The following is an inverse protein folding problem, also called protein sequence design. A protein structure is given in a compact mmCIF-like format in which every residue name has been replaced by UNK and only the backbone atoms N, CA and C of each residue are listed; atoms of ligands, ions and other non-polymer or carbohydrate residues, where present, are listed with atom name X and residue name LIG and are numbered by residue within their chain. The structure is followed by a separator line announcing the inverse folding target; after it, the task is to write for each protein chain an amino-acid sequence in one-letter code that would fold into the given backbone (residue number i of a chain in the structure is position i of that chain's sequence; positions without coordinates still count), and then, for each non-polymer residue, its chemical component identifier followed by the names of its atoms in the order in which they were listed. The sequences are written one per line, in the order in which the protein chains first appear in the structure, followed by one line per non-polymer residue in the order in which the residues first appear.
data_IF_865591503103
#
_entry.id   IF_865591503103
#
_cell.length_a   1.000
_cell.length_b   1.000
_cell.length_c   1.000
_cell.angle_alpha   90.00
_cell.angle_beta   90.00
_cell.angle_gamma   90.00
#
_symmetry.space_group_name_H-M   'P 1'
#
loop_
_entity.id
_entity.type
_entity.pdbx_description
1 polymer ?
#
# COMPACT_ATOMS: atom_id res chain seq x y z
N UNK A 1 9.57 35.31 33.55
CA UNK A 1 9.12 33.63 32.99
C UNK A 1 7.78 33.84 32.88
N UNK A 2 8.19 33.52 31.24
CA UNK A 2 6.53 33.67 30.25
C UNK A 2 6.51 32.19 29.90
N UNK A 3 5.25 31.82 30.50
CA UNK A 3 4.78 30.53 30.47
C UNK A 3 3.83 30.72 28.78
N UNK A 4 4.73 29.55 28.03
CA UNK A 4 3.58 29.19 27.04
C UNK A 4 2.44 28.73 26.98
N UNK A 5 1.45 29.13 26.35
CA UNK A 5 0.18 28.96 26.52
C UNK A 5 0.07 27.97 25.36
N UNK A 6 0.04 26.71 24.97
CA UNK A 6 0.18 25.46 24.37
C UNK A 6 -1.66 25.49 24.25
N UNK A 7 -1.98 26.00 23.32
CA UNK A 7 -3.72 25.96 22.71
C UNK A 7 -3.80 25.07 21.63
N UNK A 8 -3.45 23.74 22.36
CA UNK A 8 -3.35 22.49 22.29
C UNK A 8 -5.23 21.72 21.59
N UNK A 9 -6.04 22.57 22.30
CA UNK A 9 -7.44 22.80 22.62
C UNK A 9 -8.16 22.43 20.63
N UNK A 10 -7.94 22.88 19.96
CA UNK A 10 -8.54 23.69 18.66
C UNK A 10 -8.10 22.08 17.75
N UNK A 11 -6.62 21.65 18.09
CA UNK A 11 -6.16 20.63 16.54
C UNK A 11 -7.05 19.57 17.05
N UNK A 12 -7.15 19.19 18.29
CA UNK A 12 -7.84 17.85 18.79
C UNK A 12 -9.20 17.67 18.55
N UNK A 13 -9.89 18.63 18.40
CA UNK A 13 -11.48 18.51 18.00
C UNK A 13 -11.25 17.94 16.40
N UNK A 14 -10.31 18.82 15.81
CA UNK A 14 -10.32 18.98 14.08
C UNK A 14 -10.25 17.50 13.72
N UNK A 15 -8.56 16.59 14.69
CA UNK A 15 -8.61 15.49 13.98
C UNK A 15 -9.28 14.50 14.34
N UNK A 16 -9.95 14.70 15.51
CA UNK A 16 -11.09 13.77 16.12
C UNK A 16 -12.38 13.38 14.93
N UNK A 17 -12.66 14.43 14.57
CA UNK A 17 -14.11 14.50 13.33
C UNK A 17 -13.76 13.78 12.00
N UNK A 18 -12.34 14.50 11.69
CA UNK A 18 -12.00 13.61 10.56
C UNK A 18 -11.49 12.23 10.74
N UNK A 19 -10.54 11.60 11.73
CA UNK A 19 -10.87 10.49 12.10
C UNK A 19 -11.81 9.66 12.34
N UNK A 20 -12.71 10.07 12.56
CA UNK A 20 -13.89 9.69 13.12
C UNK A 20 -14.20 9.53 11.12
N UNK A 21 -14.52 10.96 10.15
CA UNK A 21 -14.84 10.44 8.76
C UNK A 21 -13.66 9.20 8.08
N UNK A 22 -12.97 9.58 8.21
CA UNK A 22 -12.01 7.95 7.50
C UNK A 22 -12.19 6.80 7.87
N UNK A 23 -13.12 6.76 8.95
CA UNK A 23 -13.30 5.67 9.96
C UNK A 23 -14.49 5.19 9.41
N UNK A 24 -15.56 5.51 9.10
CA UNK A 24 -16.77 5.94 8.94
C UNK A 24 -17.04 5.68 7.36
N UNK A 25 -16.11 5.75 6.19
CA UNK A 25 -16.66 6.26 4.86
C UNK A 25 -15.43 5.81 4.13
N UNK A 26 -14.26 5.61 4.85
CA UNK A 26 -13.44 5.05 3.95
C UNK A 26 -12.90 3.45 4.69
N UNK A 27 -12.88 3.20 5.68
CA UNK A 27 -12.45 1.98 6.34
C UNK A 27 -13.64 0.60 5.94
N UNK A 28 -14.56 0.96 5.54
CA UNK A 28 -15.79 -0.19 5.03
C UNK A 28 -15.16 -1.08 4.18
N UNK A 29 -14.22 0.03 3.07
CA UNK A 29 -13.66 -0.45 1.93
C UNK A 29 -12.34 -0.95 1.76
N UNK A 30 -12.00 -0.54 3.45
CA UNK A 30 -10.66 -1.14 3.32
C UNK A 30 -10.06 -2.55 4.61
N UNK A 31 -10.33 -3.46 3.71
CA UNK A 31 -10.37 -4.63 4.96
C UNK A 31 -8.90 -5.23 5.43
N UNK A 32 -9.50 -5.12 6.36
CA UNK A 32 -8.06 -5.57 7.40
C UNK A 32 -7.49 -6.11 8.18
N UNK A 33 -8.31 -7.89 7.27
CA UNK A 33 -7.80 -9.04 8.36
C UNK A 33 -6.90 -9.88 7.93
N UNK A 34 -5.43 -9.00 7.84
CA UNK A 34 -4.30 -9.89 7.71
C UNK A 34 -3.09 -9.84 8.75
N UNK A 35 -3.18 -9.10 9.83
CA UNK A 35 -2.61 -9.66 11.04
C UNK A 35 -3.48 -10.37 12.05
N UNK A 36 -3.15 -11.66 12.40
CA UNK A 36 -3.90 -12.03 14.23
C UNK A 36 -4.27 -11.18 15.20
N UNK A 37 -3.85 -10.04 14.95
CA UNK A 37 -4.25 -8.87 15.93
C UNK A 37 -4.73 -7.89 15.25
N UNK A 38 -5.78 -7.39 14.37
CA UNK A 38 -6.77 -6.44 14.07
C UNK A 38 -5.87 -5.65 14.94
N UNK A 39 -5.17 -4.45 13.67
CA UNK A 39 -4.69 -3.17 14.69
C UNK A 39 -6.13 -2.33 14.68
N UNK A 40 -6.39 -2.25 16.10
CA UNK A 40 -7.22 -1.52 16.49
C UNK A 40 -7.53 -0.29 16.19
N UNK A 41 -8.40 0.29 14.81
CA UNK A 41 -8.70 1.55 14.51
C UNK A 41 -8.02 2.74 14.93
N UNK A 42 -8.19 2.61 16.60
CA UNK A 42 -8.28 3.61 17.32
C UNK A 42 -6.67 3.04 18.14
N UNK A 43 -5.83 2.36 17.69
CA UNK A 43 -4.13 2.22 17.60
C UNK A 43 -3.29 3.55 17.46
N UNK A 44 -2.86 4.04 18.89
CA UNK A 44 -2.66 5.25 18.58
C UNK A 44 -1.48 5.55 17.48
N UNK A 45 -0.86 4.33 16.90
CA UNK A 45 0.42 4.58 15.92
C UNK A 45 -0.92 4.78 14.14
N UNK A 46 -1.73 4.36 14.02
CA UNK A 46 -3.00 4.97 13.07
C UNK A 46 -3.47 6.09 13.42
N UNK A 47 -3.82 6.24 14.64
CA UNK A 47 -4.54 7.87 14.84
C UNK A 47 -2.79 9.13 14.82
N UNK A 48 -1.74 8.79 15.39
CA UNK A 48 -0.61 9.69 14.71
C UNK A 48 -0.13 9.51 13.69
N UNK A 49 -0.54 8.87 12.74
CA UNK A 49 0.13 8.66 10.90
C UNK A 49 -1.39 9.65 10.82
N UNK A 50 -2.35 9.54 10.60
CA UNK A 50 -3.51 10.20 10.60
C UNK A 50 -3.35 11.96 11.35
N UNK A 51 -3.10 12.13 12.27
CA UNK A 51 -2.76 13.67 12.73
C UNK A 51 -1.55 14.24 12.02
N UNK A 52 -0.37 13.17 11.86
CA UNK A 52 0.33 13.86 11.38
C UNK A 52 -0.36 14.65 9.81
N UNK A 53 -0.34 13.49 8.58
CA UNK A 53 -0.84 13.87 7.47
C UNK A 53 -1.56 15.48 7.69
N UNK A 54 -2.56 15.36 8.55
CA UNK A 54 -3.66 16.90 8.77
C UNK A 54 -3.26 17.57 9.05
N UNK A 55 -1.31 17.76 9.84
CA UNK A 55 -1.15 18.57 10.32
C UNK A 55 -0.17 19.28 9.17
N UNK A 56 0.08 18.91 8.03
CA UNK A 56 0.88 19.08 6.81
C UNK A 56 -0.32 19.67 5.87
N UNK A 57 -0.90 19.51 5.54
CA UNK A 57 -1.99 20.19 4.63
C UNK A 57 -3.41 20.96 5.16
N UNK A 58 -3.97 21.88 5.11
CA UNK A 58 -5.22 22.11 5.57
C UNK A 58 -6.10 21.35 4.99
N UNK A 59 -7.53 21.00 5.54
CA UNK A 59 -8.43 20.68 5.37
C UNK A 59 -8.84 21.15 3.84
N UNK A 60 -8.99 22.04 3.13
CA UNK A 60 -9.42 22.74 2.11
C UNK A 60 -8.46 22.48 0.88
N UNK A 61 -7.07 22.30 1.13
CA UNK A 61 -6.06 21.72 0.43
C UNK A 61 -6.55 20.57 -0.06
N UNK A 62 -6.59 19.89 1.08
CA UNK A 62 -6.79 18.53 0.58
C UNK A 62 -8.12 17.68 -0.01
N UNK A 63 -8.86 18.40 0.48
CA UNK A 63 -10.48 18.14 -0.51
C UNK A 63 -10.04 18.88 -1.86
N UNK A 64 -9.99 19.55 -2.27
CA UNK A 64 -9.84 19.94 -3.69
C UNK A 64 -8.50 19.01 -4.28
N UNK A 65 -7.32 18.45 -3.30
CA UNK A 65 -6.14 17.91 -3.85
C UNK A 65 -7.26 16.15 -4.32
N UNK A 66 -8.05 16.17 -3.34
CA UNK A 66 -8.62 14.81 -3.44
C UNK A 66 -9.66 14.70 -4.93
N UNK A 67 -10.43 15.77 -4.85
CA UNK A 67 -11.73 16.01 -6.14
C UNK A 67 -10.58 16.02 -7.28
N UNK A 68 -9.26 16.52 -7.70
CA UNK A 68 -8.64 16.58 -8.44
C UNK A 68 -8.41 15.16 -9.02
N UNK A 69 -7.98 14.43 -7.75
CA UNK A 69 -7.39 13.21 -7.91
C UNK A 69 -8.71 12.05 -8.21
N UNK A 70 -9.83 12.73 -8.15
CA UNK A 70 -10.60 11.40 -8.05
C UNK A 70 -11.01 11.78 -9.61
N UNK A 71 -11.32 12.74 -10.14
CA UNK A 71 -11.30 13.75 -11.44
C UNK A 71 -10.36 12.74 -12.39
N UNK A 72 -9.22 12.89 -12.17
CA UNK A 72 -7.98 12.47 -12.85
C UNK A 72 -8.35 10.62 -12.92
N UNK A 73 -8.57 9.84 -11.80
CA UNK A 73 -8.73 8.58 -11.99
C UNK A 73 -10.00 8.38 -12.85
N UNK A 74 -11.29 9.06 -12.31
CA UNK A 74 -12.31 8.73 -13.14
C UNK A 74 -12.16 8.77 -14.74
N UNK A 75 -10.78 9.14 -15.25
CA UNK A 75 -10.87 9.56 -16.32
C UNK A 75 -10.21 8.10 -17.05
N UNK A 76 -9.27 7.62 -16.48
CA UNK A 76 -8.83 6.56 -16.30
C UNK A 76 -9.13 5.16 -16.05
N UNK A 77 -9.89 5.08 -15.34
CA UNK A 77 -10.91 4.10 -15.20
C UNK A 77 -11.68 3.37 -16.22
N UNK A 78 -11.55 2.06 -16.19
CA UNK A 78 -11.69 1.25 -17.23
C UNK A 78 -12.40 -0.06 -16.68
N UNK A 79 -13.48 -0.84 -17.38
CA UNK A 79 -13.90 -2.08 -16.96
C UNK A 79 -12.81 -3.53 -16.44
N UNK A 80 -13.02 -3.95 -15.81
CA UNK A 80 -12.24 -5.45 -15.64
C UNK A 80 -12.01 -6.01 -16.89
N UNK A 81 -11.08 -6.46 -17.52
CA UNK A 81 -11.04 -7.30 -18.80
C UNK A 81 -11.34 -8.95 -17.93
N UNK A 82 -11.86 -9.67 -18.92
CA UNK A 82 -11.94 -11.00 -18.48
C UNK A 82 -10.64 -11.85 -18.66
N UNK A 83 -9.74 -11.48 -18.96
CA UNK A 83 -8.24 -11.99 -19.11
C UNK A 83 -7.17 -10.63 -18.56
N UNK A 84 -6.28 -10.76 -17.94
CA UNK A 84 -4.76 -9.90 -17.62
C UNK A 84 -4.01 -9.98 -18.76
N UNK A 85 -3.54 -9.16 -19.17
CA UNK A 85 -2.26 -9.24 -19.97
C UNK A 85 -0.70 -9.31 -19.36
N UNK A 86 0.13 -9.58 -19.44
CA UNK A 86 1.38 -9.15 -18.54
C UNK A 86 1.37 -7.98 -18.72
N UNK A 87 2.46 -7.39 -18.22
CA UNK A 87 2.47 -5.59 -18.20
C UNK A 87 4.11 -5.51 -17.60
N UNK A 88 4.55 -4.72 -18.37
CA UNK A 88 6.33 -4.21 -17.95
C UNK A 88 6.43 -3.10 -16.50
N UNK A 89 7.09 -4.12 -15.73
CA UNK A 89 7.37 -3.43 -14.56
C UNK A 89 7.66 -1.95 -14.45
N UNK A 90 8.44 -1.58 -15.58
CA UNK A 90 8.43 -0.46 -15.46
C UNK A 90 7.37 0.88 -15.53
N UNK A 91 6.00 -0.20 -16.38
CA UNK A 91 4.62 0.66 -16.24
C UNK A 91 4.27 0.84 -14.49
N UNK A 92 4.29 -0.23 -14.21
CA UNK A 92 4.17 0.02 -12.50
C UNK A 92 4.92 0.50 -11.17
N UNK A 93 6.16 0.78 -12.05
CA UNK A 93 7.47 0.67 -11.08
C UNK A 93 7.47 1.98 -9.81
N UNK A 94 6.21 3.08 -10.33
CA UNK A 94 6.09 4.80 -9.61
C UNK A 94 4.46 3.99 -8.58
N UNK A 95 4.71 4.82 -7.52
CA UNK A 95 3.40 4.32 -6.71
C UNK A 95 2.36 4.71 -7.91
N UNK A 96 2.36 6.34 -8.40
CA UNK A 96 0.57 6.39 -9.42
C UNK A 96 0.83 5.13 -10.35
N UNK A 97 1.67 4.30 -11.27
CA UNK A 97 1.98 3.33 -12.12
C UNK A 97 1.17 2.14 -11.42
N UNK A 98 1.48 1.87 -9.91
CA UNK A 98 1.14 1.18 -9.50
C UNK A 98 -0.45 0.92 -9.41
N UNK A 99 -1.06 2.18 -9.30
CA UNK A 99 -2.23 1.98 -8.91
C UNK A 99 -3.24 2.36 -9.82
N UNK A 100 -2.43 3.17 -11.27
CA UNK A 100 -2.86 3.53 -12.46
C UNK A 100 -3.13 2.22 -13.18
N UNK A 101 -2.30 1.20 -12.92
CA UNK A 101 -2.71 -0.06 -13.69
C UNK A 101 -3.99 -0.71 -13.66
N UNK A 102 -4.22 -0.98 -12.31
CA UNK A 102 -4.71 -1.26 -11.78
C UNK A 102 -6.68 -0.72 -11.79
N UNK A 103 -6.62 0.47 -12.06
CA UNK A 103 -7.92 1.25 -12.38
C UNK A 103 -8.07 1.34 -13.89
N UNK A 104 -7.13 1.46 -14.38
CA UNK A 104 -6.91 1.17 -16.32
C UNK A 104 -7.28 -0.22 -16.37
N UNK A 105 -7.64 -1.45 -15.20
CA UNK A 105 -8.18 -2.81 -16.11
C UNK A 105 -6.61 -3.34 -16.70
N UNK A 106 -5.63 -2.69 -16.04
CA UNK A 106 -4.21 -3.90 -17.11
C UNK A 106 -3.82 -5.08 -16.08
N UNK A 107 -3.95 -4.61 -14.94
CA UNK A 107 -4.00 -5.96 -13.81
C UNK A 107 -5.23 -5.87 -12.89
N UNK A 108 -5.19 -6.97 -12.29
CA UNK A 108 -6.00 -6.96 -10.84
C UNK A 108 -5.83 -6.63 -9.79
N UNK A 109 -4.53 -6.71 -9.51
CA UNK A 109 -4.29 -5.55 -8.22
C UNK A 109 -2.63 -5.18 -8.31
N UNK A 110 -2.38 -4.31 -7.70
CA UNK A 110 -1.06 -3.51 -7.68
C UNK A 110 -0.40 -3.31 -5.87
N UNK A 111 0.71 -2.50 -5.75
CA UNK A 111 0.61 -2.36 -4.04
C UNK A 111 1.73 -0.73 -4.41
N UNK A 112 1.67 0.39 -3.43
CA UNK A 112 2.36 1.22 -3.23
C UNK A 112 2.65 1.45 -2.17
N UNK A 113 3.21 2.46 -1.60
CA UNK A 113 3.34 3.52 -0.07
C UNK A 113 3.00 4.55 -0.11
N UNK A 114 2.60 4.58 1.65
CA UNK A 114 2.27 5.71 1.50
C UNK A 114 2.48 6.16 3.14
N UNK A 115 3.46 7.60 3.14
CA UNK A 115 3.50 7.97 4.61
C UNK A 115 2.46 8.45 5.72
N UNK A 116 1.34 8.41 5.06
CA UNK A 116 0.18 9.03 5.73
C UNK A 116 -1.47 8.52 5.25
N UNK A 117 -2.16 7.76 6.11
CA UNK A 117 -3.18 7.42 5.88
C UNK A 117 -4.35 8.59 5.35
N UNK A 118 -3.95 9.99 5.53
CA UNK A 118 -4.42 10.76 4.89
C UNK A 118 -4.31 11.28 3.40
N UNK A 119 -3.84 10.63 2.67
CA UNK A 119 -3.24 10.57 1.52
C UNK A 119 -4.10 11.15 0.33
N UNK A 120 -4.29 12.30 -0.64
CA UNK A 120 -5.46 12.52 -1.41
C UNK A 120 -5.72 10.85 -2.41
N UNK A 121 -4.86 10.47 -2.70
CA UNK A 121 -4.36 9.75 -4.22
C UNK A 121 -5.27 8.19 -3.51
N UNK A 122 -4.58 7.79 -2.21
CA UNK A 122 -5.75 6.69 -1.18
C UNK A 122 -6.92 7.22 -1.38
N UNK A 123 -7.70 8.40 -0.60
CA UNK A 123 -9.34 8.73 -0.46
C UNK A 123 -9.62 8.52 -2.20
N UNK A 124 -9.02 9.33 -3.02
CA UNK A 124 -9.61 9.16 -3.90
C UNK A 124 -9.52 7.56 -4.71
N UNK A 125 -8.87 6.68 -4.44
CA UNK A 125 -8.94 5.37 -5.05
C UNK A 125 -10.45 4.55 -4.38
N UNK A 126 -10.72 5.09 -3.37
CA UNK A 126 -11.78 4.57 -2.12
C UNK A 126 -12.90 5.30 -2.59
N UNK A 127 -12.83 6.15 -3.56
CA UNK A 127 -14.20 6.39 -3.86
C UNK A 127 -14.28 6.20 -5.42
N UNK A 128 -13.77 5.27 -6.00
CA UNK A 128 -13.70 4.51 -6.76
C UNK A 128 -14.95 3.13 -7.21
N UNK A 129 -15.68 2.96 -7.98
CA UNK A 129 -16.19 1.74 -7.80
C UNK A 129 -15.54 0.68 -8.23
N UNK A 130 -15.70 -0.87 -7.51
CA UNK A 130 -14.52 -1.49 -7.88
C UNK A 130 -13.20 -1.83 -7.54
N UNK A 131 -12.93 -0.53 -6.78
CA UNK A 131 -11.64 -0.35 -6.44
C UNK A 131 -12.10 -0.44 -4.75
N UNK A 132 -10.89 -1.75 -4.72
CA UNK A 132 -10.57 -1.69 -2.91
C UNK A 132 -9.47 -2.03 -2.47
N UNK A 133 -9.10 -1.32 -1.45
CA UNK A 133 -7.73 -0.80 -0.52
C UNK A 133 -7.48 -2.01 0.94
N UNK A 134 -5.91 -2.81 0.97
CA UNK A 134 -6.24 -3.19 2.00
C UNK A 134 -4.82 -2.65 2.39
N UNK A 135 -4.53 -2.02 3.85
CA UNK A 135 -3.50 -1.06 4.08
C UNK A 135 -3.13 -1.99 5.65
N UNK A 136 -1.53 -1.91 5.76
CA UNK A 136 -1.21 -2.00 6.47
C UNK A 136 0.38 -1.26 7.09
N UNK A 137 1.05 -1.69 8.20
CA UNK A 137 2.21 -0.74 8.51
C UNK A 137 3.21 -1.27 7.51
N UNK A 138 4.43 -0.62 7.49
CA UNK A 138 5.21 -0.71 6.72
C UNK A 138 6.57 -1.17 8.06
N UNK A 139 6.94 -2.62 7.63
CA UNK A 139 7.93 -2.94 8.82
C UNK A 139 9.06 -2.09 9.22
N UNK A 140 9.25 -1.76 9.94
CA UNK A 140 10.62 -1.00 10.45
C UNK A 140 10.62 0.42 10.02
N UNK A 141 9.17 0.74 9.59
CA UNK A 141 9.24 2.11 9.52
C UNK A 141 7.60 2.75 10.09
N UNK A 142 7.79 3.42 11.22
CA UNK A 142 6.71 3.56 11.81
C UNK A 142 5.59 4.63 11.18
N UNK A 143 6.36 5.53 9.74
CA UNK A 143 5.53 6.52 8.63
C UNK A 143 5.29 5.92 7.38
N UNK A 144 5.32 4.50 7.56
CA UNK A 144 4.91 4.14 6.12
C UNK A 144 4.21 3.07 5.93
N UNK A 145 3.05 3.38 5.56
CA UNK A 145 1.86 2.23 5.36
C UNK A 145 2.53 1.73 3.30
N UNK A 146 1.69 0.21 3.47
CA UNK A 146 1.85 -0.35 2.19
C UNK A 146 0.28 -0.41 2.24
N UNK A 147 0.28 0.11 0.94
CA UNK A 147 -1.36 -0.14 0.47
C UNK A 147 -1.47 -1.13 -0.61
N UNK A 148 -2.06 -1.95 -0.59
CA UNK A 148 -2.57 -3.23 -1.83
C UNK A 148 -3.84 -2.91 -2.49
N UNK A 149 -4.04 -2.14 -3.72
CA UNK A 149 -5.17 -2.12 -4.44
C UNK A 149 -5.11 -3.11 -4.93
N UNK A 150 -6.70 -3.26 -5.17
CA UNK A 150 -7.62 -4.05 -6.27
C UNK A 150 -8.92 -4.49 -6.36
N UNK A 151 -8.85 -4.72 -7.80
CA UNK A 151 -10.39 -4.73 -8.25
C UNK A 151 -11.46 -6.22 -7.77
N UNK A 152 -12.23 -5.40 -7.09
CA UNK A 152 -13.91 -6.23 -6.92
C UNK A 152 -14.42 -6.79 -7.62
N UNK A 153 -14.07 -6.44 -9.02
CA UNK A 153 -15.40 -6.93 -10.21
C UNK A 153 -14.13 -7.66 -10.90
N UNK A 154 -13.12 -8.51 -10.21
CA UNK A 154 -12.39 -9.51 -10.76
C UNK A 154 -11.95 -10.10 -9.61
N UNK A 155 -12.55 -11.56 -10.02
CA UNK A 155 -12.01 -13.01 -8.69
C UNK A 155 -10.54 -13.00 -8.85
N UNK A 156 -9.56 -12.25 -9.44
CA UNK A 156 -8.55 -12.30 -8.99
C UNK A 156 -7.72 -11.31 -8.36
N UNK A 157 -8.45 -10.37 -8.40
CA UNK A 157 -8.08 -8.97 -7.59
C UNK A 157 -8.18 -9.09 -5.90
N UNK A 158 -9.05 -9.70 -5.02
CA UNK A 158 -8.98 -10.22 -4.34
C UNK A 158 -7.92 -11.49 -3.74
N UNK A 159 -7.90 -12.35 -4.27
CA UNK A 159 -7.09 -13.16 -4.34
C UNK A 159 -5.76 -13.44 -4.40
N UNK A 160 -5.43 -12.24 -4.98
CA UNK A 160 -4.10 -12.14 -5.57
C UNK A 160 -3.75 -11.08 -4.47
N UNK A 161 -4.34 -9.87 -4.19
CA UNK A 161 -4.22 -9.21 -3.05
C UNK A 161 -3.84 -10.04 -1.59
N UNK A 162 -4.89 -10.84 -0.97
CA UNK A 162 -4.27 -12.23 0.27
C UNK A 162 -2.97 -12.48 -0.12
N UNK A 163 -2.61 -13.31 -1.34
CA UNK A 163 -1.65 -13.81 -1.51
C UNK A 163 -0.71 -13.11 -1.45
N UNK A 164 -0.59 -11.64 -2.06
CA UNK A 164 0.35 -10.73 -1.60
C UNK A 164 0.91 -10.91 -0.04
N UNK A 165 -0.16 -10.55 0.99
CA UNK A 165 -0.14 -10.43 2.21
C UNK A 165 0.74 -11.42 2.39
N UNK A 166 0.28 -12.71 2.38
CA UNK A 166 0.91 -14.23 2.60
C UNK A 166 2.29 -14.15 2.18
N UNK A 167 2.61 -14.08 1.62
CA UNK A 167 4.02 -13.72 0.92
C UNK A 167 4.81 -12.40 1.60
N UNK A 168 4.19 -11.33 1.77
CA UNK A 168 4.90 -10.52 2.69
C UNK A 168 5.22 -10.89 4.15
N UNK A 169 4.43 -11.51 4.79
CA UNK A 169 4.68 -12.20 5.98
C UNK A 169 5.63 -13.33 5.85
N UNK A 170 5.71 -14.36 5.13
CA UNK A 170 6.84 -14.97 4.75
C UNK A 170 7.90 -14.64 4.92
N UNK A 171 7.72 -13.59 3.95
CA UNK A 171 9.07 -12.73 4.01
C UNK A 171 9.84 -12.38 5.17
N UNK A 172 9.03 -11.92 6.10
CA UNK A 172 8.97 -10.95 7.29
C UNK A 172 9.85 -11.86 8.12
N UNK A 173 8.83 -13.12 8.47
CA UNK A 173 9.42 -14.49 9.13
C UNK A 173 10.28 -14.97 8.54
N UNK A 174 11.23 -15.34 7.38
CA UNK A 174 12.04 -15.44 7.20
C UNK A 174 13.48 -14.68 7.40
N UNK A 175 13.03 -13.57 7.21
CA UNK A 175 14.05 -12.08 7.59
C UNK A 175 14.04 -12.10 9.23
N UNK A 176 13.13 -13.05 10.48
CA UNK A 176 13.38 -12.88 11.51
C UNK A 176 14.22 -13.89 11.78
N UNK A 177 14.01 -15.49 10.96
CA UNK A 177 14.82 -16.57 11.53
C UNK A 177 16.11 -16.10 10.88
N UNK A 178 16.53 -15.70 9.76
CA UNK A 178 17.66 -15.31 9.50
C UNK A 178 18.68 -14.38 10.49
N UNK A 179 18.39 -14.24 12.34
CA UNK A 179 18.61 -12.90 12.91
C UNK A 179 20.38 -13.02 13.27
N UNK A 180 21.08 -14.08 12.16
CA UNK A 180 22.37 -14.28 12.51
C UNK A 180 23.01 -13.74 11.10
N UNK A 181 22.21 -13.56 10.16
CA UNK A 181 22.99 -13.18 9.12
C UNK A 181 22.94 -11.43 9.09
N UNK A 182 23.84 -11.31 7.95
CA UNK A 182 24.12 -9.61 7.71
C UNK A 182 22.50 -9.11 7.08
N UNK A 183 22.20 -8.11 7.38
CA UNK A 183 20.94 -7.07 6.78
C UNK A 183 20.66 -7.64 5.16
N UNK A 184 21.78 -7.61 4.58
CA UNK A 184 21.65 -7.03 3.10
C UNK A 184 21.35 -8.88 2.45
N UNK A 185 22.20 -9.83 3.07
CA UNK A 185 22.14 -11.39 3.14
C UNK A 185 20.92 -11.82 3.36
N UNK A 186 20.09 -11.64 4.66
CA UNK A 186 18.91 -12.10 5.07
C UNK A 186 17.50 -11.45 4.34
N UNK A 187 18.09 -10.02 3.33
CA UNK A 187 16.80 -9.10 2.39
C UNK A 187 17.49 -10.16 1.23
N UNK A 188 18.05 -10.56 0.61
CA UNK A 188 18.42 -11.46 -0.56
C UNK A 188 17.88 -12.76 -0.46
N UNK A 189 18.31 -13.15 0.26
CA UNK A 189 17.49 -14.92 1.11
C UNK A 189 16.26 -14.62 1.34
N UNK A 190 15.49 -13.90 1.78
CA UNK A 190 13.97 -13.67 1.88
C UNK A 190 12.96 -13.29 0.69
N UNK A 191 14.35 -12.12 -0.16
CA UNK A 191 13.18 -12.07 -1.73
C UNK A 191 13.29 -13.47 -2.86
N UNK A 192 14.66 -14.00 -2.86
CA UNK A 192 14.75 -14.69 -3.45
C UNK A 192 13.69 -16.00 -3.53
N UNK A 193 13.28 -16.33 -2.03
CA UNK A 193 11.87 -17.65 -2.06
C UNK A 193 10.13 -17.02 -2.49
N UNK A 194 10.40 -15.50 -2.53
CA UNK A 194 9.09 -15.11 -3.12
C UNK A 194 8.93 -14.52 -4.36
N UNK A 195 10.24 -13.99 -5.09
CA UNK A 195 9.87 -12.97 -5.84
C UNK A 195 9.18 -13.51 -6.98
N UNK A 196 9.65 -14.88 -7.72
CA UNK A 196 8.47 -15.10 -8.50
C UNK A 196 7.22 -15.45 -8.44
N UNK A 197 6.81 -15.75 -7.56
CA UNK A 197 5.33 -15.85 -6.89
C UNK A 197 4.87 -14.12 -7.14
N UNK A 198 5.87 -13.34 -6.38
CA UNK A 198 5.45 -11.79 -6.05
C UNK A 198 5.04 -11.07 -7.71
N UNK A 199 6.17 -11.44 -8.50
CA UNK A 199 6.07 -10.87 -10.24
C UNK A 199 4.67 -11.33 -10.54
N UNK A 200 4.72 -12.95 -10.95
CA UNK A 200 3.33 -13.24 -11.30
C UNK A 200 1.99 -12.81 -10.71
N UNK A 201 1.94 -12.60 -9.87
CA UNK A 201 0.90 -11.64 -8.38
C UNK A 201 0.50 -10.29 -9.38
N UNK A 202 1.71 -9.70 -9.87
CA UNK A 202 1.63 -8.50 -10.20
C UNK A 202 1.82 -8.75 -11.71
N UNK A 203 1.41 -9.82 -12.12
CA UNK A 203 1.07 -9.92 -13.52
C UNK A 203 2.63 -8.91 -14.67
N UNK A 204 3.59 -9.31 -14.23
CA UNK A 204 4.83 -8.88 -14.85
C UNK A 204 5.23 -9.60 -15.49
N UNK A 205 5.73 -9.32 -17.02
CA UNK A 205 6.24 -10.19 -18.27
C UNK A 205 7.17 -11.08 -17.57
N UNK A 206 7.44 -12.44 -17.62
CA UNK A 206 7.88 -13.88 -17.48
C UNK A 206 9.81 -13.81 -17.75
N UNK A 207 9.69 -12.78 -18.69
CA UNK A 207 10.98 -12.44 -19.12
C UNK A 207 11.84 -11.65 -17.99
N UNK A 208 11.06 -10.82 -17.70
CA UNK A 208 11.18 -9.63 -16.14
C UNK A 208 11.47 -10.67 -15.05
N UNK A 209 10.39 -11.69 -14.80
CA UNK A 209 10.45 -12.38 -13.60
C UNK A 209 11.66 -12.91 -13.58
N UNK A 210 12.29 -13.55 -14.84
CA UNK A 210 13.21 -14.55 -15.04
C UNK A 210 14.47 -13.82 -15.06
N UNK A 211 14.90 -12.55 -15.67
CA UNK A 211 15.75 -11.68 -15.11
C UNK A 211 15.92 -11.01 -13.84
N UNK A 212 14.75 -10.83 -13.51
CA UNK A 212 14.92 -10.87 -11.83
C UNK A 212 15.09 -11.79 -10.65
N UNK A 213 15.03 -12.93 -11.38
CA UNK A 213 15.46 -14.00 -10.13
C UNK A 213 17.08 -14.47 -10.47
N UNK A 214 17.53 -14.31 -12.00
CA UNK A 214 18.62 -14.47 -12.46
C UNK A 214 19.82 -13.29 -11.21
N UNK A 215 19.51 -11.93 -11.27
CA UNK A 215 19.88 -10.66 -10.79
C UNK A 215 20.59 -11.05 -9.27
N UNK A 216 19.01 -11.38 -8.83
CA UNK A 216 19.05 -11.81 -7.05
C UNK A 216 19.90 -13.40 -6.66
N UNK A 217 19.83 -14.19 -7.74
CA UNK A 217 20.78 -15.51 -7.78
C UNK A 217 22.55 -14.90 -7.98
N UNK A 218 23.01 -13.80 -8.80
CA UNK A 218 24.19 -13.47 -8.83
C UNK A 218 24.85 -12.69 -7.81
N UNK A 219 23.84 -11.88 -6.91
CA UNK A 219 23.50 -11.19 -5.90
C UNK A 219 24.04 -11.85 -4.41
N UNK A 220 23.50 -12.99 -4.33
CA UNK A 220 23.59 -13.99 -3.34
C UNK A 220 25.08 -14.44 -3.67
N UNK A 221 24.98 -14.97 -4.69
CA UNK A 221 26.47 -15.71 -4.91
C UNK A 221 27.85 -15.08 -4.80
N UNK A 222 27.59 -13.51 -4.72
CA UNK A 222 28.76 -12.67 -4.47
C UNK A 222 28.68 -12.25 -3.19
N UNK A 223 28.14 -12.81 -2.43
CA UNK A 223 28.13 -11.99 -0.56
C UNK A 223 28.66 -13.83 -0.13
N UNK A 224 27.73 -14.96 -0.22
CA UNK A 224 28.27 -16.24 0.14
C UNK A 224 29.79 -16.39 -0.62
#
# INVERSE_FOLDING_TARGET
MINPVTNTQGVSSINTKYAEHVVKNIYPKIKHDYFNESPNIYDKKYISGITRGVAELKQEEFVNEKARRFSYMKTMYSVCPEAFEPISRNEASTPEGSWLTVISGKRPMGQFSVDSLYNPDLHALCELPDICCKIFPKENNDFLYIVVVYRNDSPLGEQRANRFIELYNIKRDIMQKLNYESPELKAIKSEMIIAREMGEIFSYMPGEIDSYMKYINNKLSKIE
#
